data_IF_045036494209
#
_entry.id   IF_045036494209
#
_cell.length_a   1.000
_cell.length_b   1.000
_cell.length_c   1.000
_cell.angle_alpha   90.00
_cell.angle_beta   90.00
_cell.angle_gamma   90.00
#
_symmetry.space_group_name_H-M   'P 1'
#
loop_
_entity.id
_entity.type
_entity.pdbx_description
1 polymer ?
#
# COMPACT_ATOMS: atom_id res chain seq x y z
N UNK A 1 21.32 -4.83 15.06
CA UNK A 1 20.81 -3.79 13.33
C UNK A 1 21.89 -4.71 12.44
N UNK A 2 20.84 -5.11 11.42
CA UNK A 2 21.78 -5.78 10.01
C UNK A 2 21.63 -4.62 9.35
N UNK A 3 22.52 -4.05 9.28
CA UNK A 3 22.55 -2.88 8.13
C UNK A 3 22.94 -3.19 7.07
N UNK A 4 23.01 -4.30 6.48
CA UNK A 4 23.09 -4.92 4.92
C UNK A 4 21.96 -6.06 4.75
N UNK A 5 21.37 -6.09 3.39
CA UNK A 5 20.64 -7.53 2.93
C UNK A 5 21.52 -8.76 3.49
N UNK A 6 22.88 -9.00 3.09
CA UNK A 6 23.12 -10.47 3.50
C UNK A 6 22.93 -10.58 5.03
N UNK A 7 23.29 -10.01 5.67
CA UNK A 7 23.16 -10.34 7.55
C UNK A 7 21.67 -10.09 7.82
N UNK A 8 20.69 -9.35 7.11
CA UNK A 8 19.12 -9.44 7.67
C UNK A 8 18.85 -10.50 6.79
N UNK A 9 19.22 -11.21 5.92
CA UNK A 9 18.49 -12.44 5.02
C UNK A 9 19.04 -13.93 6.11
N UNK A 10 20.48 -13.79 6.76
CA UNK A 10 20.73 -14.61 7.27
C UNK A 10 19.84 -14.95 8.55
N UNK A 11 19.73 -13.27 9.33
CA UNK A 11 19.52 -13.72 11.09
C UNK A 11 17.61 -13.89 10.61
N UNK A 12 16.99 -13.09 9.22
CA UNK A 12 15.57 -13.75 9.56
C UNK A 12 15.06 -15.00 9.45
N UNK A 13 16.02 -16.01 8.28
CA UNK A 13 16.13 -16.94 8.18
C UNK A 13 16.54 -18.21 9.78
N UNK A 14 17.86 -17.47 10.38
CA UNK A 14 17.71 -18.04 12.21
C UNK A 14 16.33 -17.43 12.93
N UNK A 15 15.41 -16.59 12.63
CA UNK A 15 14.48 -16.09 13.84
C UNK A 15 13.17 -16.68 13.03
N UNK A 16 13.21 -17.13 11.53
CA UNK A 16 12.11 -18.31 10.77
C UNK A 16 12.17 -19.66 11.74
N UNK A 17 13.37 -20.34 11.69
CA UNK A 17 13.52 -21.47 11.83
C UNK A 17 13.56 -22.06 13.34
N UNK A 18 13.61 -20.99 14.22
CA UNK A 18 13.32 -20.83 15.60
C UNK A 18 12.04 -20.43 15.69
N UNK A 19 11.42 -19.92 15.18
CA UNK A 19 10.02 -20.15 15.17
C UNK A 19 8.52 -20.79 15.82
N UNK A 20 7.82 -20.90 16.06
CA UNK A 20 6.61 -21.79 16.18
C UNK A 20 5.41 -21.42 15.09
N UNK A 21 5.87 -20.32 15.07
CA UNK A 21 4.57 -19.64 13.66
C UNK A 21 4.95 -18.06 13.63
N UNK A 22 4.57 -17.95 11.80
CA UNK A 22 4.76 -16.70 11.24
C UNK A 22 3.45 -16.15 11.51
N UNK A 23 3.73 -15.19 11.50
CA UNK A 23 2.39 -14.09 11.53
C UNK A 23 2.95 -13.02 10.47
N UNK A 24 1.93 -12.62 9.35
CA UNK A 24 2.22 -11.63 8.12
C UNK A 24 1.14 -10.88 8.98
N UNK A 25 1.31 -9.30 8.43
CA UNK A 25 -0.20 -8.39 8.58
C UNK A 25 -0.28 -8.02 6.97
N UNK A 26 -1.41 -7.68 6.94
CA UNK A 26 -1.40 -6.67 5.75
C UNK A 26 -2.35 -5.02 6.64
N UNK A 27 -1.91 -4.13 5.54
CA UNK A 27 -1.86 -2.62 6.53
C UNK A 27 -3.53 -2.48 6.34
N UNK A 28 -3.63 -1.49 7.13
CA UNK A 28 -5.57 -1.22 6.79
C UNK A 28 -5.33 -0.08 5.21
N UNK A 29 -6.76 -0.40 4.81
CA UNK A 29 -6.65 -0.73 3.42
C UNK A 29 -6.02 -1.10 2.27
N UNK A 30 -5.56 -2.62 2.33
CA UNK A 30 -4.36 -3.29 1.76
C UNK A 30 -4.14 -2.95 0.44
N UNK A 31 -3.17 -2.23 -0.14
CA UNK A 31 -2.80 -2.03 -1.48
C UNK A 31 -2.13 -3.42 -2.46
N UNK A 32 -1.62 -3.27 -3.88
CA UNK A 32 -1.10 -4.14 -4.31
C UNK A 32 0.43 -4.69 -3.33
N UNK A 33 0.75 -3.74 -2.80
CA UNK A 33 2.32 -3.90 -2.60
C UNK A 33 2.73 -4.52 -1.08
N UNK A 34 1.56 -4.12 -0.36
CA UNK A 34 1.11 -4.72 1.02
C UNK A 34 0.47 -6.37 0.37
N UNK A 35 -0.30 -6.47 0.02
CA UNK A 35 -0.80 -7.90 -0.49
C UNK A 35 0.54 -8.76 -1.51
N UNK A 36 0.97 -8.33 -2.60
CA UNK A 36 2.22 -8.24 -3.35
C UNK A 36 3.05 -8.99 -2.41
N UNK A 37 4.31 -8.16 -2.07
CA UNK A 37 5.22 -8.38 -0.48
C UNK A 37 4.57 -9.86 0.39
N UNK A 38 3.74 -9.16 1.24
CA UNK A 38 3.22 -10.11 1.65
C UNK A 38 3.30 -11.96 1.22
N UNK A 39 2.03 -11.94 0.20
CA UNK A 39 2.30 -13.12 -0.66
C UNK A 39 3.31 -13.90 -1.10
N UNK A 40 4.33 -12.90 -2.10
CA UNK A 40 5.46 -13.58 -2.19
C UNK A 40 6.13 -13.62 -1.55
N UNK A 41 5.95 -13.07 0.22
CA UNK A 41 7.27 -13.41 0.90
C UNK A 41 6.71 -14.54 1.52
N UNK A 42 5.67 -15.54 1.43
CA UNK A 42 5.25 -16.63 1.59
C UNK A 42 6.54 -17.99 0.88
N UNK A 43 6.74 -17.59 -0.19
CA UNK A 43 8.15 -18.29 -0.76
C UNK A 43 9.24 -18.32 0.03
N UNK A 44 9.45 -17.28 0.20
CA UNK A 44 11.18 -17.11 1.32
C UNK A 44 11.11 -18.43 2.75
N UNK A 45 9.40 -18.24 3.63
CA UNK A 45 9.18 -19.03 4.03
C UNK A 45 9.06 -20.56 4.36
N UNK A 46 8.27 -20.87 3.07
CA UNK A 46 8.65 -22.13 3.03
C UNK A 46 9.90 -22.88 2.40
N UNK A 47 11.08 -21.91 1.61
CA UNK A 47 12.33 -22.47 1.38
C UNK A 47 12.83 -22.50 2.85
N UNK A 48 12.74 -21.94 3.80
CA UNK A 48 13.34 -21.72 5.22
C UNK A 48 13.01 -22.76 6.07
N UNK A 49 11.22 -23.34 5.73
CA UNK A 49 10.57 -23.93 6.98
C UNK A 49 9.51 -24.17 6.03
N UNK A 50 9.27 -25.57 5.26
CA UNK A 50 7.89 -25.89 4.74
C UNK A 50 6.78 -26.30 5.21
N UNK A 51 7.15 -26.88 6.73
CA UNK A 51 6.40 -26.87 7.72
C UNK A 51 5.63 -25.97 8.85
N UNK A 52 6.58 -24.97 8.59
CA UNK A 52 5.89 -24.06 9.89
C UNK A 52 4.51 -23.39 9.86
N UNK A 53 4.09 -22.86 10.73
CA UNK A 53 2.64 -22.55 10.76
C UNK A 53 2.58 -21.41 10.35
N UNK A 54 1.63 -20.73 9.21
CA UNK A 54 1.89 -19.27 8.32
C UNK A 54 0.33 -18.56 8.75
N UNK A 55 0.10 -17.82 9.06
CA UNK A 55 -0.93 -16.99 8.96
C UNK A 55 -0.73 -15.52 8.25
N UNK A 56 -1.54 -15.00 7.78
CA UNK A 56 -1.87 -13.79 7.39
C UNK A 56 -3.13 -13.18 7.36
N UNK A 57 -3.48 -11.75 8.31
CA UNK A 57 -4.38 -11.20 9.37
C UNK A 57 -3.98 -9.85 8.57
N UNK A 58 -5.15 -9.54 8.13
CA UNK A 58 -5.64 -8.45 7.90
C UNK A 58 -7.49 -7.92 8.22
N UNK A 59 -7.14 -6.89 8.56
CA UNK A 59 -8.58 -6.07 8.93
C UNK A 59 -9.67 -5.92 7.84
N UNK A 60 -8.55 -5.53 6.77
CA UNK A 60 -9.98 -5.07 5.85
C UNK A 60 -9.90 -6.21 4.49
N UNK A 61 -10.83 -6.34 4.14
CA UNK A 61 -10.43 -7.38 3.42
C UNK A 61 -10.49 -6.70 1.72
N UNK A 62 -9.24 -7.22 0.96
CA UNK A 62 -8.66 -7.46 -0.20
C UNK A 62 -9.98 -7.19 -1.74
N UNK A 63 -10.16 -6.75 -2.16
CA UNK A 63 -10.77 -6.77 -3.67
C UNK A 63 -11.13 -8.09 -3.42
N UNK A 64 -12.71 -8.57 -3.93
CA UNK A 64 -12.96 -10.13 -4.48
C UNK A 64 -11.91 -10.48 -5.09
N UNK A 65 -11.31 -10.36 -6.73
CA UNK A 65 -10.62 -10.69 -7.28
C UNK A 65 -9.38 -11.23 -6.98
N UNK A 66 -8.62 -10.89 -5.43
CA UNK A 66 -7.25 -10.78 -5.47
C UNK A 66 -7.39 -11.59 -4.41
N UNK A 67 -8.37 -11.05 -3.41
CA UNK A 67 -8.93 -12.59 -2.08
C UNK A 67 -9.10 -14.04 -2.58
N UNK A 68 -9.64 -14.00 -3.75
CA UNK A 68 -10.14 -15.55 -4.38
C UNK A 68 -8.48 -16.21 -5.19
N UNK A 69 -7.58 -14.93 -5.59
CA UNK A 69 -6.57 -15.50 -5.87
C UNK A 69 -5.45 -15.98 -5.07
N UNK A 70 -5.57 -15.09 -3.47
CA UNK A 70 -5.25 -15.58 -2.74
C UNK A 70 -5.67 -16.46 -1.88
N UNK A 71 -6.81 -16.59 -1.36
CA UNK A 71 -7.37 -18.18 -1.35
C UNK A 71 -7.08 -19.60 -2.27
N UNK A 72 -6.75 -19.12 -3.53
CA UNK A 72 -6.39 -20.04 -4.48
C UNK A 72 -5.34 -21.05 -3.98
N UNK A 73 -4.57 -19.67 -3.81
CA UNK A 73 -2.79 -20.18 -3.68
C UNK A 73 -2.32 -20.75 -2.43
N UNK A 74 -3.08 -19.82 -1.48
CA UNK A 74 -2.49 -19.84 0.29
C UNK A 74 -3.59 -20.80 0.91
N UNK A 75 -4.91 -21.47 0.41
CA UNK A 75 -5.81 -22.19 1.39
C UNK A 75 -6.22 -20.65 2.40
N UNK A 76 -6.30 -21.34 3.36
CA UNK A 76 -6.84 -20.49 4.74
C UNK A 76 -5.88 -20.02 5.50
N UNK A 77 -4.73 -19.48 4.58
CA UNK A 77 -3.79 -18.41 5.64
C UNK A 77 -4.31 -17.27 5.84
N UNK A 78 -4.70 -16.91 4.84
CA UNK A 78 -5.05 -15.29 4.56
C UNK A 78 -6.88 -15.60 5.97
N UNK A 79 -6.66 -14.34 7.03
CA UNK A 79 -7.64 -14.27 7.90
C UNK A 79 -8.15 -12.76 8.19
N UNK A 80 -9.46 -12.66 8.32
CA UNK A 80 -9.88 -11.50 8.01
C UNK A 80 -10.35 -11.07 9.52
N UNK A 81 -9.83 -10.73 10.03
CA UNK A 81 -9.45 -10.46 11.56
C UNK A 81 -9.09 -8.82 11.79
N UNK A 82 -9.39 -8.28 12.67
CA UNK A 82 -8.88 -7.41 13.52
C UNK A 82 -7.57 -7.80 14.35
N UNK A 83 -6.39 -7.24 14.12
CA UNK A 83 -4.97 -8.28 15.02
C UNK A 83 -4.83 -8.07 16.22
N UNK A 84 -5.68 -7.01 17.02
CA UNK A 84 -5.75 -6.72 18.32
C UNK A 84 -6.82 -8.17 18.86
N UNK A 85 -7.71 -8.58 18.27
CA UNK A 85 -8.33 -9.97 18.63
C UNK A 85 -7.47 -11.28 18.77
N UNK A 86 -6.15 -11.38 17.57
CA UNK A 86 -5.59 -12.66 17.44
C UNK A 86 -5.11 -12.64 18.69
N UNK A 87 -4.80 -14.10 19.04
CA UNK A 87 -4.20 -14.65 19.96
C UNK A 87 -2.90 -15.16 19.69
N UNK A 88 -1.61 -13.95 20.23
CA UNK A 88 -0.68 -14.38 19.82
C UNK A 88 -0.02 -15.35 21.22
N UNK A 89 1.09 -16.61 20.96
CA UNK A 89 2.07 -17.10 21.83
C UNK A 89 3.41 -17.07 21.43
N UNK A 90 3.89 -17.20 23.20
CA UNK A 90 5.52 -17.45 22.89
C UNK A 90 5.78 -18.06 21.90
N UNK A 91 6.92 -17.54 21.17
CA UNK A 91 7.39 -18.19 20.32
C UNK A 91 7.17 -18.05 18.67
N UNK A 92 6.21 -16.71 18.37
CA UNK A 92 5.73 -16.51 17.15
C UNK A 92 6.47 -15.64 16.80
N UNK A 93 6.72 -15.21 15.82
CA UNK A 93 7.16 -14.02 14.60
C UNK A 93 6.63 -13.35 13.98
N UNK A 94 6.36 -11.86 14.43
CA UNK A 94 5.21 -11.39 13.81
C UNK A 94 6.30 -10.61 12.43
N UNK A 95 5.54 -10.64 11.13
CA UNK A 95 6.69 -10.14 10.11
C UNK A 95 5.81 -8.78 9.48
N UNK A 96 6.28 -7.39 9.80
CA UNK A 96 5.91 -5.91 9.40
C UNK A 96 6.32 -6.20 7.78
N UNK A 97 5.97 -5.94 6.38
CA UNK A 97 6.02 -6.05 4.74
C UNK A 97 5.22 -4.41 4.74
N UNK A 98 5.89 -3.74 4.18
CA UNK A 98 5.12 -2.03 3.32
C UNK A 98 4.99 -1.26 4.70
N UNK A 99 5.07 -1.44 5.83
CA UNK A 99 5.05 -0.69 6.69
C UNK A 99 5.65 -0.86 8.18
N UNK A 100 6.12 0.15 9.45
CA UNK A 100 6.89 -0.12 10.43
C UNK A 100 6.33 -1.26 11.23
N UNK A 101 5.45 -0.92 11.62
CA UNK A 101 4.24 -1.40 12.98
C UNK A 101 3.02 -1.50 13.20
N UNK A 102 2.74 -2.02 14.16
CA UNK A 102 1.22 -3.16 14.47
C UNK A 102 0.04 -1.93 14.17
N UNK A 103 0.54 -0.71 14.06
CA UNK A 103 -0.09 0.73 14.56
C UNK A 103 -0.74 0.87 12.48
N UNK A 104 -0.21 0.31 11.90
CA UNK A 104 -0.45 0.42 10.79
C UNK A 104 -1.78 -0.74 10.28
N UNK A 105 -2.38 -1.78 11.08
CA UNK A 105 -3.11 -2.90 10.84
C UNK A 105 -4.43 -2.49 11.62
N UNK A 106 -4.58 -1.44 12.25
CA UNK A 106 -5.62 -1.63 13.27
C UNK A 106 -6.01 -0.32 13.17
N UNK A 107 -7.31 0.18 13.70
CA UNK A 107 -7.82 1.52 14.23
C UNK A 107 -7.80 1.83 15.09
N UNK A 108 -6.91 1.21 16.19
CA UNK A 108 -6.57 1.16 17.70
C UNK A 108 -4.89 1.65 17.96
N UNK A 109 -4.72 2.94 17.46
CA UNK A 109 -3.32 3.44 17.77
C UNK A 109 -2.38 3.38 19.06
N UNK A 110 -3.24 2.85 19.84
CA UNK A 110 -2.73 2.77 21.51
C UNK A 110 -2.15 0.48 21.49
N UNK A 111 -2.96 0.14 20.60
CA UNK A 111 -2.67 -1.19 20.38
C UNK A 111 -1.09 -1.61 20.41
N UNK A 112 -0.62 -2.84 21.09
CA UNK A 112 0.45 -3.19 20.99
C UNK A 112 0.87 -4.71 20.66
N UNK A 113 1.53 -5.71 20.51
CA UNK A 113 1.88 -6.97 19.83
C UNK A 113 2.91 -6.95 22.16
N UNK A 114 2.13 -8.08 22.45
CA UNK A 114 2.70 -8.92 23.30
C UNK A 114 4.38 -8.65 23.08
N UNK A 115 4.96 -8.12 24.74
CA UNK A 115 6.66 -8.36 24.65
C UNK A 115 7.33 -9.77 23.94
N UNK A 116 7.13 -11.04 24.44
CA UNK A 116 7.14 -12.40 23.88
C UNK A 116 7.06 -12.49 22.63
N UNK A 117 6.41 -11.38 21.64
CA UNK A 117 6.37 -11.45 20.49
C UNK A 117 7.47 -10.90 19.76
N UNK A 118 7.93 -11.89 18.81
CA UNK A 118 9.70 -11.03 18.20
C UNK A 118 9.05 -10.64 16.88
N UNK A 119 9.58 -9.81 16.37
CA UNK A 119 9.12 -8.67 15.34
C UNK A 119 10.29 -8.85 14.08
N UNK A 120 10.04 -8.57 13.07
CA UNK A 120 10.69 -8.14 11.60
C UNK A 120 10.23 -6.86 10.49
N UNK A 121 10.93 -6.59 10.28
CA UNK A 121 10.27 -5.21 9.41
C UNK A 121 11.03 -5.46 8.13
N UNK A 122 10.50 -5.31 7.15
CA UNK A 122 11.01 -5.68 5.55
C UNK A 122 10.21 -3.82 5.29
N UNK A 123 10.90 -3.36 4.80
CA UNK A 123 9.77 -1.62 4.01
C UNK A 123 10.71 -0.63 3.46
N UNK A 124 10.11 0.01 2.63
CA UNK A 124 11.17 0.85 1.71
C UNK A 124 10.32 2.37 2.08
N UNK A 125 9.88 2.83 2.74
CA UNK A 125 8.68 3.81 3.51
C UNK A 125 10.05 4.72 4.36
N UNK A 126 10.01 5.94 4.26
CA UNK A 126 10.99 6.87 5.37
C UNK A 126 9.77 7.21 6.70
N UNK A 127 10.84 6.69 7.80
CA UNK A 127 10.33 6.88 9.21
C UNK A 127 11.32 7.61 9.95
N UNK A 128 10.54 8.34 10.83
CA UNK A 128 10.93 8.99 11.96
C UNK A 128 11.31 8.79 13.08
N UNK A 129 11.02 7.07 13.32
CA UNK A 129 11.65 5.88 13.89
C UNK A 129 11.85 4.72 13.78
N UNK A 130 13.45 4.39 13.70
CA UNK A 130 13.59 2.91 13.59
C UNK A 130 12.29 1.74 13.97
N UNK A 131 12.00 1.08 13.54
CA UNK A 131 11.45 -0.37 13.71
C UNK A 131 11.87 -0.98 14.53
N UNK A 132 11.36 -1.46 16.21
CA UNK A 132 12.29 -2.12 17.27
C UNK A 132 12.58 -3.76 16.31
N UNK A 133 13.75 -4.32 17.13
CA UNK A 133 14.00 -5.82 16.99
C UNK A 133 15.07 -5.28 15.25
N UNK A 134 14.36 -7.07 14.52
CA UNK A 134 15.09 -6.67 13.68
C UNK A 134 14.48 -6.03 12.09
N UNK A 135 15.18 -5.41 11.00
CA UNK A 135 14.37 -4.70 10.00
C UNK A 135 15.61 -4.20 9.36
N UNK A 136 15.01 -4.39 7.52
CA UNK A 136 15.75 -3.58 6.61
C UNK A 136 15.04 -2.88 5.83
N UNK A 137 15.51 -1.67 5.79
CA UNK A 137 14.52 -0.68 5.22
C UNK A 137 15.40 -0.01 3.93
N UNK A 138 14.94 -0.05 3.25
CA UNK A 138 15.29 0.71 1.74
C UNK A 138 14.62 1.61 1.13
N UNK A 139 15.33 2.54 1.42
CA UNK A 139 13.83 3.58 0.86
C UNK A 139 14.36 4.54 -0.44
N UNK A 140 14.78 3.85 -0.85
CA UNK A 140 15.19 4.11 -2.37
C UNK A 140 14.76 2.75 -3.24
N UNK A 141 14.29 1.70 -2.77
CA UNK A 141 13.40 0.69 -3.78
C UNK A 141 12.17 1.18 -4.03
N UNK A 142 11.75 0.74 -5.35
CA UNK A 142 10.72 0.78 -5.59
C UNK A 142 9.21 0.54 -4.58
N UNK A 143 9.39 -0.31 -3.78
CA UNK A 143 8.15 -1.34 -3.49
C UNK A 143 9.07 -2.31 -2.82
N UNK A 144 7.99 -2.52 -1.36
CA UNK A 144 7.79 -3.69 -0.05
C UNK A 144 8.50 -4.88 -1.32
N UNK A 145 7.23 -5.43 -1.93
CA UNK A 145 7.83 -6.47 -3.17
C UNK A 145 8.77 -6.68 -3.58
N UNK A 146 9.87 -5.44 -3.95
CA UNK A 146 10.88 -5.57 -4.97
C UNK A 146 12.01 -5.79 -3.71
N UNK A 147 12.19 -5.59 -2.78
CA UNK A 147 12.69 -6.12 -1.72
C UNK A 147 12.66 -7.32 -1.10
N UNK A 148 11.08 -8.08 -1.28
CA UNK A 148 10.66 -9.24 -1.02
C UNK A 148 11.77 -10.46 -2.25
N UNK A 149 11.08 -9.91 -3.23
CA UNK A 149 12.34 -10.31 -4.60
C UNK A 149 14.03 -10.21 -4.39
N UNK A 150 14.54 -8.83 -3.28
CA UNK A 150 15.74 -9.05 -3.31
C UNK A 150 16.68 -10.01 -2.30
N UNK A 151 15.58 -10.48 -1.28
CA UNK A 151 15.76 -11.32 -0.14
C UNK A 151 15.59 -12.96 -0.50
N UNK A 152 14.48 -13.53 -1.24
CA UNK A 152 14.57 -14.44 -1.99
C UNK A 152 16.26 -15.23 -2.57
N UNK A 153 16.50 -13.87 -3.54
CA UNK A 153 17.77 -13.91 -4.45
C UNK A 153 18.98 -13.99 -3.46
N UNK A 154 19.00 -12.62 -2.18
CA UNK A 154 19.86 -13.05 -1.14
C UNK A 154 20.37 -14.65 -0.75
N UNK A 155 19.11 -15.28 -0.40
CA UNK A 155 19.09 -16.61 0.14
C UNK A 155 18.92 -17.63 -0.95
N UNK A 156 19.57 -17.52 -2.47
CA UNK A 156 19.41 -18.31 -3.18
C UNK A 156 18.38 -18.97 -3.51
N UNK A 157 16.87 -18.83 -3.00
CA UNK A 157 15.72 -19.37 -3.36
C UNK A 157 15.61 -19.15 -5.05
N UNK A 158 14.68 -20.27 -5.24
CA UNK A 158 14.09 -20.12 -6.43
C UNK A 158 13.07 -19.85 -6.22
N UNK A 159 12.19 -18.74 -6.96
CA UNK A 159 10.88 -17.93 -6.57
C UNK A 159 10.10 -19.55 -7.62
N UNK A 160 8.96 -19.28 -7.05
CA UNK A 160 7.59 -19.99 -7.72
C UNK A 160 7.19 -18.98 -8.57
N UNK A 161 6.26 -19.46 -9.61
CA UNK A 161 5.41 -18.55 -10.59
C UNK A 161 4.54 -17.73 -9.98
N UNK A 162 3.59 -18.60 -9.01
CA UNK A 162 2.59 -17.75 -8.76
C UNK A 162 3.01 -16.82 -7.43
N UNK A 163 3.98 -17.36 -6.85
CA UNK A 163 4.51 -16.19 -5.71
C UNK A 163 4.91 -14.90 -6.86
N UNK A 164 5.88 -15.28 -7.47
CA UNK A 164 6.16 -14.54 -8.59
C UNK A 164 5.85 -13.53 -8.76
N UNK A 165 4.41 -13.95 -9.43
CA UNK A 165 3.31 -13.19 -9.77
C UNK A 165 2.94 -11.84 -8.91
N UNK A 166 2.87 -12.22 -7.56
CA UNK A 166 2.37 -11.43 -6.73
C UNK A 166 3.43 -10.56 -6.41
N UNK A 167 4.35 -11.00 -6.46
CA UNK A 167 5.88 -9.82 -6.19
C UNK A 167 5.63 -8.79 -7.22
N UNK A 168 5.20 -9.33 -9.01
CA UNK A 168 5.35 -8.22 -9.88
C UNK A 168 4.03 -7.44 -9.74
N UNK A 169 2.80 -8.08 -9.06
CA UNK A 169 1.58 -7.29 -8.69
C UNK A 169 1.73 -5.85 -7.84
N UNK A 170 2.81 -6.13 -6.62
CA UNK A 170 3.04 -5.09 -5.68
C UNK A 170 3.92 -4.21 -6.35
N UNK A 171 5.31 -4.50 -7.35
CA UNK A 171 5.72 -3.80 -7.78
C UNK A 171 5.14 -2.70 -9.06
N UNK A 172 3.93 -3.66 -9.61
CA UNK A 172 2.94 -2.88 -11.05
C UNK A 172 2.22 -1.87 -9.80
N UNK A 173 2.42 -1.86 -8.66
CA UNK A 173 1.02 -1.18 -7.65
C UNK A 173 1.72 0.06 -7.50
N UNK A 174 2.73 0.09 -7.14
CA UNK A 174 3.69 1.11 -6.33
C UNK A 174 4.45 1.86 -7.46
N UNK A 175 4.69 1.59 -8.72
CA UNK A 175 4.76 1.89 -9.49
C UNK A 175 4.12 2.51 -10.75
N UNK A 176 2.74 2.58 -10.20
CA UNK A 176 1.63 3.01 -11.26
C UNK A 176 1.92 2.14 -12.77
N UNK A 177 2.25 1.21 -12.83
CA UNK A 177 2.29 0.39 -13.55
C UNK A 177 3.78 1.10 -14.70
N UNK A 178 4.86 1.47 -13.76
CA UNK A 178 5.87 1.98 -14.37
C UNK A 178 5.67 3.52 -14.90
N UNK A 179 4.95 3.77 -14.72
CA UNK A 179 4.51 5.49 -14.74
C UNK A 179 5.50 6.51 -13.61
N UNK A 180 5.60 6.09 -12.66
CA UNK A 180 5.84 6.86 -11.69
C UNK A 180 7.60 6.52 -11.88
N UNK A 181 8.21 7.82 -11.20
CA UNK A 181 9.67 7.71 -11.45
C UNK A 181 10.66 6.81 -10.20
N UNK A 182 11.41 6.46 -10.63
CA UNK A 182 11.49 5.28 -9.61
C UNK A 182 13.30 5.50 -9.87
N UNK A 183 13.96 5.87 -8.81
CA UNK A 183 15.25 5.53 -8.56
C UNK A 183 16.00 4.18 -9.25
N UNK A 184 15.18 3.00 -8.86
CA UNK A 184 15.72 1.73 -9.14
C UNK A 184 15.04 1.33 -10.56
N UNK A 185 14.57 2.11 -11.50
CA UNK A 185 13.94 1.51 -12.82
C UNK A 185 14.30 0.72 -13.04
N UNK A 186 16.00 0.49 -13.70
CA UNK A 186 16.52 -0.33 -14.24
C UNK A 186 16.20 -1.67 -13.67
N UNK A 187 16.62 -1.96 -12.11
CA UNK A 187 16.44 -2.91 -11.61
C UNK A 187 15.11 -3.73 -11.51
N UNK A 188 13.78 -2.62 -11.47
CA UNK A 188 12.52 -2.77 -11.53
C UNK A 188 12.10 -3.69 -12.73
N UNK A 189 12.71 -3.16 -13.92
CA UNK A 189 12.89 -4.12 -15.77
C UNK A 189 13.33 -5.13 -15.84
N UNK A 190 14.60 -5.47 -14.77
CA UNK A 190 15.32 -6.72 -14.88
C UNK A 190 14.62 -7.80 -13.64
N UNK A 191 13.73 -7.11 -12.80
CA UNK A 191 12.99 -8.50 -12.56
C UNK A 191 11.85 -8.68 -13.18
N UNK A 192 10.99 -7.82 -14.01
CA UNK A 192 10.13 -8.23 -14.70
C UNK A 192 11.02 -9.14 -15.72
N UNK A 193 12.23 -8.44 -16.72
CA UNK A 193 12.82 -9.53 -17.60
C UNK A 193 12.97 -11.11 -16.95
N UNK A 194 13.33 -11.04 -15.54
CA UNK A 194 13.60 -12.39 -15.28
C UNK A 194 12.25 -13.55 -15.32
N UNK A 195 11.34 -12.75 -14.31
CA UNK A 195 10.24 -13.40 -14.34
C UNK A 195 9.47 -13.76 -16.08
N UNK A 196 9.80 -13.24 -17.01
CA UNK A 196 9.59 -13.48 -18.29
C UNK A 196 10.13 -14.20 -18.99
N UNK A 197 11.61 -14.51 -18.70
CA UNK A 197 12.79 -15.57 -19.13
C UNK A 197 12.25 -17.06 -18.81
N UNK A 198 11.89 -16.52 -17.60
CA UNK A 198 11.54 -18.00 -16.94
C UNK A 198 10.18 -18.41 -17.03
N UNK A 199 8.91 -17.46 -16.97
CA UNK A 199 8.06 -18.32 -17.09
C UNK A 199 6.97 -17.80 -18.42
N UNK A 200 7.85 -16.70 -18.80
CA UNK A 200 7.27 -16.87 -20.71
C UNK A 200 6.52 -14.87 -20.57
N UNK A 201 6.61 -14.11 -21.77
CA UNK A 201 6.05 -13.28 -21.73
C UNK A 201 4.33 -13.34 -21.53
N UNK A 202 3.68 -14.32 -21.83
CA UNK A 202 2.05 -14.29 -22.08
C UNK A 202 1.70 -14.40 -20.20
N UNK A 203 2.59 -14.91 -19.81
CA UNK A 203 1.91 -14.98 -18.27
C UNK A 203 2.20 -13.32 -17.88
N UNK A 204 3.35 -12.78 -17.68
CA UNK A 204 3.64 -11.43 -17.68
C UNK A 204 2.24 -10.45 -17.73
N UNK A 205 1.58 -10.67 -19.30
CA UNK A 205 0.59 -9.79 -20.06
C UNK A 205 -0.89 -10.09 -19.21
N UNK A 206 -0.95 -11.77 -19.00
CA UNK A 206 -1.77 -12.06 -18.08
C UNK A 206 -2.18 -11.71 -16.46
N UNK A 207 -0.98 -11.14 -15.86
CA UNK A 207 -0.53 -10.61 -14.93
C UNK A 207 -1.52 -8.85 -15.07
N UNK A 208 -1.26 -8.64 -16.30
CA UNK A 208 -1.67 -6.84 -16.47
C UNK A 208 -2.96 -7.29 -17.07
N UNK A 209 -2.98 -8.17 -17.45
CA UNK A 209 -5.15 -8.03 -17.88
C UNK A 209 -5.71 -8.36 -16.41
N UNK A 210 -5.69 -9.21 -15.65
CA UNK A 210 -6.05 -9.34 -14.32
C UNK A 210 -6.15 -8.31 -13.42
N UNK A 211 -4.71 -7.18 -13.37
CA UNK A 211 -5.05 -5.67 -12.65
C UNK A 211 -5.72 -4.90 -13.23
N UNK A 212 -5.66 -4.80 -14.88
CA UNK A 212 -6.27 -3.71 -15.36
C UNK A 212 -7.76 -3.70 -16.33
N UNK A 213 -7.87 -5.44 -16.20
CA UNK A 213 -9.73 -5.63 -17.05
C UNK A 213 -10.56 -5.83 -16.12
N UNK A 214 -11.42 -5.70 -16.34
CA UNK A 214 -13.24 -6.10 -15.50
C UNK A 214 -13.12 -5.05 -14.24
N UNK A 215 -12.93 -4.20 -14.60
CA UNK A 215 -13.34 -3.31 -13.72
C UNK A 215 -14.90 -3.20 -13.74
N UNK A 216 -15.56 -3.50 -12.28
CA UNK A 216 -16.86 -2.66 -12.40
C UNK A 216 -17.86 -1.47 -12.76
N UNK A 217 -18.42 -1.63 -12.70
CA UNK A 217 -19.50 -0.16 -13.49
C UNK A 217 -19.22 0.30 -12.55
N UNK A 218 -19.44 0.38 -11.33
CA UNK A 218 -19.37 1.23 -10.10
C UNK A 218 -18.06 2.00 -10.14
N UNK A 219 -16.98 1.03 -10.64
CA UNK A 219 -15.97 1.76 -10.39
C UNK A 219 -15.62 3.43 -11.84
N UNK A 220 -16.13 3.07 -12.53
CA UNK A 220 -16.30 3.84 -13.96
C UNK A 220 -17.74 4.83 -12.92
N UNK A 221 -18.42 4.60 -12.01
CA UNK A 221 -19.92 5.59 -11.49
C UNK A 221 -19.21 6.33 -10.68
N UNK A 222 -17.78 6.20 -9.74
CA UNK A 222 -17.28 7.06 -8.84
C UNK A 222 -16.30 8.04 -10.14
N UNK A 223 -15.74 7.33 -10.60
CA UNK A 223 -14.75 7.89 -11.79
C UNK A 223 -15.48 9.29 -12.24
N UNK A 224 -16.72 8.97 -13.14
CA UNK A 224 -17.80 9.96 -13.51
C UNK A 224 -17.89 11.26 -12.19
N UNK A 225 -18.37 10.46 -11.13
CA UNK A 225 -18.48 11.88 -10.11
C UNK A 225 -17.16 12.44 -9.31
N UNK A 226 -15.88 12.29 -9.24
CA UNK A 226 -15.22 12.89 -9.14
C UNK A 226 -14.62 13.79 -10.72
N UNK A 227 -14.98 13.22 -11.74
CA UNK A 227 -14.82 14.47 -12.95
C UNK A 227 -15.89 15.44 -12.98
N UNK A 228 -17.12 14.97 -12.74
CA UNK A 228 -18.32 16.33 -12.50
C UNK A 228 -17.96 16.59 -10.96
N UNK A 229 -17.66 16.87 -10.45
CA UNK A 229 -16.91 17.39 -9.35
C UNK A 229 -15.14 18.37 -9.57
N UNK A 230 -14.65 18.31 -10.84
CA UNK A 230 -13.53 18.49 -10.77
C UNK A 230 -13.47 20.28 -10.64
N UNK A 231 -12.58 21.13 -10.13
CA UNK A 231 -12.29 21.97 -9.94
C UNK A 231 -10.76 22.20 -10.40
N UNK A 232 -10.88 23.43 -11.78
CA UNK A 232 -9.36 23.85 -12.23
C UNK A 232 -9.23 24.90 -11.46
N UNK A 233 -7.92 25.07 -11.10
CA UNK A 233 -7.43 26.17 -10.86
C UNK A 233 -6.47 26.45 -11.15
N UNK A 234 -5.25 27.34 -11.54
CA UNK A 234 -4.11 27.89 -12.55
C UNK A 234 -2.87 26.68 -12.35
N UNK A 235 -2.87 26.79 -10.85
CA UNK A 235 -1.44 25.60 -10.07
C UNK A 235 -2.11 24.37 -9.61
N UNK A 236 -3.17 24.31 -9.69
CA UNK A 236 -3.77 22.96 -9.22
C UNK A 236 -4.94 22.63 -9.29
N UNK A 237 -5.10 21.19 -9.30
CA UNK A 237 -6.94 20.90 -9.64
C UNK A 237 -7.01 20.16 -8.23
N UNK A 238 -8.69 19.94 -8.16
CA UNK A 238 -9.25 19.46 -6.73
C UNK A 238 -10.77 18.94 -7.25
N UNK A 239 -10.94 17.47 -6.43
CA UNK A 239 -12.81 17.16 -6.73
C UNK A 239 -12.58 16.84 -5.21
N UNK A 240 -14.18 16.25 -5.65
CA UNK A 240 -14.57 16.02 -4.23
C UNK A 240 -15.84 14.71 -4.41
N UNK A 241 -16.00 13.85 -3.17
CA UNK A 241 -16.75 12.86 -3.31
C UNK A 241 -17.71 12.60 -1.44
N UNK A 242 -18.77 12.48 -1.80
CA UNK A 242 -19.77 12.60 -0.28
C UNK A 242 -20.45 11.57 -1.21
N UNK A 243 -21.00 10.82 0.38
CA UNK A 243 -22.11 9.45 0.44
C UNK A 243 -22.89 9.40 -0.32
N UNK A 244 -23.86 10.87 -0.36
CA UNK A 244 -24.20 11.16 -1.37
C UNK A 244 -24.73 11.23 -2.96
N UNK A 245 -23.35 11.33 -3.30
CA UNK A 245 -23.15 11.75 -4.54
C UNK A 245 -22.83 9.86 -5.25
N UNK A 246 -21.63 9.46 -4.59
CA UNK A 246 -21.65 7.68 -4.47
C UNK A 246 -23.29 7.07 -4.51
N UNK A 247 -23.95 7.20 -2.93
CA UNK A 247 -25.72 7.28 -3.36
C UNK A 247 -26.06 7.22 -5.21
N UNK A 248 -26.11 8.44 -5.60
CA UNK A 248 -26.70 8.80 -6.47
C UNK A 248 -26.07 8.39 -8.22
N UNK A 249 -24.68 7.77 -7.90
CA UNK A 249 -24.22 7.13 -8.88
C UNK A 249 -24.77 5.70 -8.95
N UNK A 250 -25.26 5.07 -8.29
CA UNK A 250 -25.82 4.08 -8.02
C UNK A 250 -24.66 2.53 -7.67
N UNK A 251 -23.72 3.38 -6.62
CA UNK A 251 -22.35 2.49 -6.24
C UNK A 251 -22.94 2.18 -4.41
N UNK A 252 -22.53 0.98 -4.65
CA UNK A 252 -22.78 0.27 -3.51
C UNK A 252 -21.88 0.59 -2.61
N UNK A 253 -22.49 0.66 -0.90
CA UNK A 253 -21.81 1.19 0.22
C UNK A 253 -20.81 0.49 0.80
N UNK A 254 -20.81 -0.46 0.16
CA UNK A 254 -19.61 -1.75 0.57
C UNK A 254 -18.54 -1.46 -0.33
N UNK A 255 -18.63 -1.27 -1.77
CA UNK A 255 -17.49 -0.85 -2.42
C UNK A 255 -16.61 -0.32 -2.42
N UNK A 256 -15.26 -0.69 -3.02
CA UNK A 256 -14.28 -0.50 -2.18
C UNK A 256 -13.12 0.06 -3.82
N UNK A 257 -13.15 1.72 -3.78
CA UNK A 257 -12.78 1.79 -4.85
C UNK A 257 -11.51 1.54 -5.24
N UNK A 258 -10.74 1.42 -6.58
CA UNK A 258 -9.27 1.05 -6.51
C UNK A 258 -8.76 2.27 -6.87
N UNK A 259 -9.48 3.33 -7.40
CA UNK A 259 -8.74 4.42 -8.45
C UNK A 259 -9.37 6.20 -7.47
N UNK A 260 -8.40 6.46 -6.55
CA UNK A 260 -8.88 7.68 -5.87
C UNK A 260 -8.81 8.84 -6.50
N UNK A 261 -9.82 9.99 -6.34
CA UNK A 261 -9.89 11.09 -7.58
C UNK A 261 -8.70 11.81 -7.90
N UNK A 262 -7.96 11.85 -6.40
CA UNK A 262 -6.22 13.08 -6.77
C UNK A 262 -5.64 11.97 -8.12
N UNK A 263 -5.36 10.53 -7.57
CA UNK A 263 -4.81 9.47 -8.43
C UNK A 263 -5.19 10.06 -10.37
N UNK A 264 -6.25 9.90 -10.58
CA UNK A 264 -7.58 9.80 -11.56
C UNK A 264 -6.91 11.30 -12.51
N UNK A 265 -7.14 12.38 -11.66
CA UNK A 265 -7.01 13.65 -12.26
C UNK A 265 -5.38 14.54 -11.83
N UNK A 266 -4.26 13.57 -11.87
CA UNK A 266 -2.83 13.61 -11.61
C UNK A 266 -2.64 14.66 -12.88
N UNK A 267 -3.08 14.05 -13.91
CA UNK A 267 -2.25 14.94 -15.42
C UNK A 267 -3.14 15.75 -15.41
N UNK A 268 -3.99 16.63 -15.29
CA UNK A 268 -4.51 17.69 -15.72
C UNK A 268 -4.08 18.94 -15.88
N UNK A 269 -3.84 19.27 -16.98
CA UNK A 269 -3.38 20.76 -17.55
C UNK A 269 -1.73 20.59 -16.93
N UNK A 270 -1.64 22.40 -16.73
CA UNK A 270 -0.43 22.77 -16.10
C UNK A 270 -0.42 22.68 -14.43
N UNK A 271 -0.99 22.08 -14.19
CA UNK A 271 -1.13 22.02 -12.51
C UNK A 271 0.24 21.21 -11.73
N UNK A 272 0.68 22.01 -10.81
CA UNK A 272 1.31 21.42 -9.78
C UNK A 272 1.29 20.37 -9.18
N UNK A 273 0.05 20.15 -8.58
CA UNK A 273 -0.04 19.27 -7.40
C UNK A 273 -1.53 19.26 -7.85
N UNK A 274 -2.23 17.82 -7.30
CA UNK A 274 -3.78 17.72 -7.07
C UNK A 274 -4.29 17.34 -5.94
N UNK A 275 -5.82 17.44 -5.49
CA UNK A 275 -5.91 16.73 -4.14
C UNK A 275 -7.88 15.94 -4.14
N UNK A 276 -7.95 15.56 -3.86
CA UNK A 276 -9.38 14.82 -3.86
C UNK A 276 -9.93 14.85 -2.42
N UNK A 277 -11.17 14.85 -1.97
CA UNK A 277 -11.61 15.27 -0.70
C UNK A 277 -12.73 14.14 -0.52
N UNK A 278 -12.69 12.82 0.06
CA UNK A 278 -13.77 11.87 -0.13
C UNK A 278 -14.41 11.90 1.47
N UNK A 279 -15.65 11.71 1.65
CA UNK A 279 -16.29 11.89 2.65
C UNK A 279 -16.18 10.34 3.43
N UNK A 280 -15.99 9.55 4.85
CA UNK A 280 -15.44 8.45 4.86
C UNK A 280 -16.47 7.99 5.02
N UNK A 281 -17.01 6.12 4.84
CA UNK A 281 -18.29 5.68 4.72
C UNK A 281 -19.14 5.37 5.76
N UNK A 282 -18.51 5.35 6.92
CA UNK A 282 -19.42 5.04 8.38
C UNK A 282 -19.36 5.91 9.12
N UNK A 283 -18.56 7.24 8.94
CA UNK A 283 -18.55 8.40 9.45
C UNK A 283 -18.86 9.70 8.52
N UNK A 284 -20.02 9.88 8.40
CA UNK A 284 -20.63 11.54 7.57
C UNK A 284 -19.37 12.76 8.26
N UNK A 285 -19.01 12.88 9.07
CA UNK A 285 -18.33 14.14 9.84
C UNK A 285 -16.62 13.94 8.99
N UNK A 286 -16.26 12.85 9.23
CA UNK A 286 -15.15 12.12 8.81
C UNK A 286 -14.48 12.41 7.20
N UNK A 287 -13.45 12.84 7.18
CA UNK A 287 -13.16 13.40 5.63
C UNK A 287 -11.94 12.71 5.42
N UNK A 288 -11.03 12.41 4.26
CA UNK A 288 -10.04 12.01 3.58
C UNK A 288 -9.53 12.72 2.92
N UNK A 289 -8.49 13.48 2.67
CA UNK A 289 -7.64 14.37 1.73
C UNK A 289 -6.65 13.08 1.42
N UNK A 290 -6.20 13.18 -0.02
CA UNK A 290 -5.46 12.29 -0.69
C UNK A 290 -4.79 13.53 -1.93
N UNK A 291 -3.53 13.80 -1.57
CA UNK A 291 -2.29 14.52 -2.48
C UNK A 291 -1.65 13.96 -3.40
N UNK A 292 -1.82 14.18 -4.58
CA UNK A 292 -0.24 13.58 -5.84
C UNK A 292 0.44 15.23 -6.19
N UNK A 293 1.27 14.93 -6.22
CA UNK A 293 2.54 16.11 -6.99
C UNK A 293 1.98 15.69 -8.45
N UNK A 294 2.01 16.68 -9.42
CA UNK A 294 1.85 16.48 -10.75
C UNK A 294 3.62 16.97 -11.49
N UNK A 295 4.37 17.55 -11.02
CA UNK A 295 5.49 17.84 -11.53
C UNK A 295 7.02 16.84 -10.73
N UNK A 296 6.71 15.55 -9.93
CA UNK A 296 6.92 15.03 -9.20
C UNK A 296 8.03 15.75 -8.28
N UNK A 297 9.65 15.75 -8.35
CA UNK A 297 10.35 15.84 -7.14
C UNK A 297 10.42 17.42 -7.12
N UNK A 298 10.10 17.86 -8.29
CA UNK A 298 9.96 19.40 -8.18
C UNK A 298 8.54 20.04 -7.40
N UNK A 299 8.16 19.54 -6.79
CA UNK A 299 7.08 19.50 -5.86
C UNK A 299 6.63 19.29 -4.89
N UNK A 300 6.76 18.61 -3.63
CA UNK A 300 6.24 17.95 -2.79
C UNK A 300 5.05 18.19 -2.33
N UNK A 301 4.02 17.21 -1.98
CA UNK A 301 2.76 17.27 -1.46
C UNK A 301 2.75 16.87 0.24
N UNK A 302 4.00 16.26 0.88
CA UNK A 302 3.53 15.46 2.23
C UNK A 302 3.94 16.27 3.25
N UNK A 303 3.92 17.65 2.92
CA UNK A 303 4.14 19.05 4.39
C UNK A 303 2.32 19.46 4.46
N UNK A 304 1.44 19.48 3.23
CA UNK A 304 0.39 19.41 3.61
C UNK A 304 -0.37 18.53 3.94
N UNK A 305 0.01 17.43 3.83
CA UNK A 305 -0.64 16.06 4.64
C UNK A 305 -0.42 16.18 6.03
N UNK A 306 0.49 16.36 6.40
CA UNK A 306 1.52 16.18 7.92
C UNK A 306 0.73 17.39 8.43
N UNK A 307 0.91 18.59 7.98
CA UNK A 307 -0.19 19.60 8.62
C UNK A 307 -1.55 19.59 8.78
N UNK A 308 -2.25 18.55 8.23
CA UNK A 308 -3.59 18.64 8.47
C UNK A 308 -3.28 17.02 9.32
N UNK A 309 -2.71 16.54 9.69
CA UNK A 309 -2.35 15.51 10.86
C UNK A 309 -2.17 14.15 10.28
N UNK A 310 -1.95 13.99 8.64
CA UNK A 310 -1.87 13.00 8.29
C UNK A 310 -0.15 12.96 7.76
N UNK A 311 0.34 12.06 6.38
CA UNK A 311 1.49 11.55 6.27
C UNK A 311 1.35 11.17 4.81
N UNK A 312 2.88 10.57 4.14
CA UNK A 312 2.64 9.40 3.02
C UNK A 312 4.32 10.09 2.47
N UNK A 313 4.11 9.71 1.12
CA UNK A 313 6.03 10.14 0.22
C UNK A 313 5.98 11.25 -0.30
N UNK A 314 6.65 11.60 -0.21
CA UNK A 314 7.12 13.33 -0.98
C UNK A 314 5.83 13.24 -2.09
N UNK A 315 5.54 12.55 -3.23
CA UNK A 315 4.85 12.67 -3.99
C UNK A 315 3.17 12.44 -3.86
N UNK A 316 2.75 11.78 -2.78
CA UNK A 316 1.96 10.79 -2.85
C UNK A 316 1.51 10.93 -1.22
N UNK A 317 0.55 11.80 -0.90
CA UNK A 317 0.35 11.29 0.65
C UNK A 317 -1.24 12.19 1.17
N UNK A 318 -1.68 12.02 2.43
CA UNK A 318 -2.87 12.40 2.58
C UNK A 318 -3.02 12.12 4.60
N UNK A 319 -4.35 12.54 4.60
CA UNK A 319 -4.67 13.06 5.95
C UNK A 319 -5.85 12.46 5.93
N UNK A 320 -6.56 12.17 7.63
CA UNK A 320 -8.00 12.25 7.46
C UNK A 320 -8.27 13.69 8.66
N UNK A 321 -8.99 14.00 9.00
CA UNK A 321 -9.50 15.43 9.77
C UNK A 321 -11.11 15.20 9.67
N UNK A 322 -11.48 16.05 10.77
CA UNK A 322 -13.40 15.99 10.61
C UNK A 322 -13.74 17.64 10.54
N UNK A 323 -14.54 17.49 9.90
CA UNK A 323 -15.38 19.01 9.20
C UNK A 323 -17.01 18.73 9.16
N UNK A 324 -17.63 19.61 8.67
CA UNK A 324 -19.05 19.60 9.09
C UNK A 324 -19.80 19.02 7.57
N UNK A 325 -19.25 19.51 6.81
CA UNK A 325 -19.46 19.27 5.18
C UNK A 325 -18.60 19.25 4.13
N UNK A 326 -18.63 18.84 3.27
CA UNK A 326 -17.54 18.85 2.11
C UNK A 326 -16.97 19.96 1.97
N UNK A 327 -17.88 21.33 1.69
CA UNK A 327 -17.55 22.55 1.54
C UNK A 327 -16.19 22.83 2.78
N UNK A 328 -17.20 22.60 4.11
CA UNK A 328 -15.64 23.01 5.35
C UNK A 328 -14.54 22.43 5.00
N UNK A 329 -14.54 21.02 4.61
CA UNK A 329 -13.44 19.97 4.13
C UNK A 329 -12.46 20.36 3.85
N UNK A 330 -13.21 20.79 1.75
CA UNK A 330 -12.25 21.62 1.12
C UNK A 330 -11.61 23.12 1.66
N UNK A 331 -12.19 23.92 2.27
CA UNK A 331 -11.85 25.34 2.39
C UNK A 331 -10.76 24.71 3.15
N UNK A 332 -10.57 24.05 4.72
CA UNK A 332 -9.79 23.48 5.33
C UNK A 332 -8.37 23.29 4.63
N UNK A 333 -8.96 22.33 3.38
CA UNK A 333 -7.69 21.89 3.04
C UNK A 333 -7.13 23.12 1.99
N UNK A 334 -7.76 24.21 1.25
CA UNK A 334 -7.31 25.21 0.59
C UNK A 334 -6.96 26.26 1.87
N UNK A 335 -6.73 26.41 2.76
CA UNK A 335 -6.42 27.07 3.50
C UNK A 335 -4.46 26.63 4.19
N UNK A 336 -4.55 25.04 3.96
CA UNK A 336 -3.17 24.73 4.52
C UNK A 336 -2.88 24.88 3.56
N UNK A 337 -3.38 24.49 2.46
CA UNK A 337 -2.33 24.70 0.67
C UNK A 337 -1.51 26.36 0.79
N UNK A 338 -2.66 27.04 1.17
CA UNK A 338 -2.45 28.72 0.68
C UNK A 338 -1.40 28.99 2.17
N UNK A 339 -1.50 28.75 2.68
CA UNK A 339 -0.45 28.89 4.44
C UNK A 339 1.02 28.19 3.93
N UNK A 340 0.84 27.26 3.65
CA UNK A 340 2.32 26.75 3.01
C UNK A 340 3.35 26.80 2.16
N UNK A 341 2.18 27.65 1.06
CA UNK A 341 2.77 27.76 -0.45
C UNK A 341 2.44 29.18 -0.95
N UNK A 342 1.82 29.61 -0.50
CA UNK A 342 1.44 31.45 -0.73
C UNK A 342 1.39 31.10 -2.34
N UNK A 343 0.06 30.36 -2.38
CA UNK A 343 -0.31 30.33 -4.18
C UNK A 343 -1.51 30.90 -4.59
N UNK A 344 -1.42 32.25 -3.88
CA UNK A 344 -2.93 33.19 -4.30
C UNK A 344 -2.25 34.10 -4.88
N UNK A 345 -1.35 34.43 -6.26
CA UNK A 345 -1.39 35.15 -7.71
C UNK A 345 -2.02 34.91 -8.34
#
# INVERSE_FOLDING_TARGET
>A
MANNLPEFTQELINQIKNSKQIILFLHLSPDLDSIGSNIGFLNFIENVNPTIKTKIISKDEPSENIYLKIKELTGNKLEIADPQSYKYEEGDLAIFIDFPEIQRTTTNKDFKLPEYVKTATIDHHVFETEPPFLNYIETKNLSAASLVYEINRQANFVLKKDYFEFILMGMLGDSGFLKHRDQKFVQSLSIIQKYCEEFGNENYFKIIDFLESHKPLEEYNLQKVYLNNLVYKNNFAYTSMTNNDRKNAGVSHTFSETTNGASLIRNIGESKFVFSVTQDLDDENLYRVSFRSCLGENFQVRDMAVKLGGGGHLLAAGAQFEASNVESAINLVLQTVHELNGFWG
#
